data_IF_032339140082
#
_entry.id   IF_032339140082
#
_cell.length_a   1.000
_cell.length_b   1.000
_cell.length_c   1.000
_cell.angle_alpha   90.00
_cell.angle_beta   90.00
_cell.angle_gamma   90.00
#
_symmetry.space_group_name_H-M   'P 1'
#
loop_
_entity.id
_entity.type
_entity.pdbx_description
1 polymer ?
#
# COMPACT_ATOMS: atom_id res chain seq x y z
N UNK A 1 10.32 -12.30 12.02
CA UNK A 1 8.93 -12.67 12.35
C UNK A 1 8.18 -11.95 11.51
N UNK A 2 7.32 -13.02 10.22
CA UNK A 2 6.74 -12.70 8.91
C UNK A 2 5.26 -11.91 9.75
N UNK A 3 4.57 -11.04 8.58
CA UNK A 3 3.15 -10.39 9.13
C UNK A 3 2.39 -11.14 9.53
N UNK A 4 2.58 -12.63 8.60
CA UNK A 4 1.82 -14.15 8.65
C UNK A 4 1.58 -14.51 10.01
N UNK A 5 2.62 -14.32 10.82
CA UNK A 5 3.12 -15.17 11.94
C UNK A 5 2.42 -14.38 13.21
N UNK A 6 2.39 -12.92 13.10
CA UNK A 6 1.65 -12.08 13.99
C UNK A 6 -0.20 -12.22 13.40
N UNK A 7 -0.28 -12.34 13.04
CA UNK A 7 -1.61 -11.91 12.22
C UNK A 7 -2.84 -13.39 12.61
N UNK A 8 -2.10 -14.47 12.75
CA UNK A 8 -2.55 -15.59 12.30
C UNK A 8 -4.34 -16.22 11.37
N UNK A 9 -3.88 -15.48 10.36
CA UNK A 9 -4.84 -15.26 9.32
C UNK A 9 -4.12 -15.54 8.40
N UNK A 10 -5.19 -16.83 7.31
CA UNK A 10 -4.38 -16.80 6.38
C UNK A 10 -5.29 -16.42 5.20
N UNK A 11 -6.49 -15.48 5.17
CA UNK A 11 -7.34 -14.78 4.65
C UNK A 11 -8.19 -13.75 5.24
N UNK A 12 -8.32 -12.98 4.88
CA UNK A 12 -8.75 -11.52 5.23
C UNK A 12 -9.92 -10.95 4.64
N UNK A 13 -10.65 -10.19 5.11
CA UNK A 13 -11.72 -10.10 4.20
C UNK A 13 -11.87 -8.09 4.33
N UNK A 14 -11.46 -7.35 2.42
CA UNK A 14 -11.66 -6.48 2.86
C UNK A 14 -12.87 -5.82 2.07
N UNK A 15 -13.58 -4.72 1.93
CA UNK A 15 -14.83 -4.31 1.92
C UNK A 15 -14.38 -3.83 0.50
N UNK A 16 -15.06 -4.63 -0.90
CA UNK A 16 -14.93 -3.72 -1.93
C UNK A 16 -16.04 -2.56 -2.20
N UNK A 17 -15.19 -1.65 -2.89
CA UNK A 17 -16.21 -0.52 -3.87
C UNK A 17 -17.69 -1.14 -4.25
N UNK A 18 -17.44 -1.94 -5.08
CA UNK A 18 -18.39 -2.51 -6.04
C UNK A 18 -18.54 -3.84 -5.49
N UNK A 19 -19.63 -4.48 -4.88
CA UNK A 19 -19.73 -6.05 -4.78
C UNK A 19 -19.69 -6.58 -6.13
N UNK A 20 -19.23 -6.24 -7.18
CA UNK A 20 -18.86 -6.74 -8.40
C UNK A 20 -17.46 -7.60 -8.25
N UNK A 21 -16.89 -7.05 -7.21
CA UNK A 21 -15.49 -7.10 -7.34
C UNK A 21 -14.93 -8.21 -5.87
N UNK A 22 -13.72 -8.24 -5.99
CA UNK A 22 -13.17 -9.43 -5.07
C UNK A 22 -13.48 -8.92 -3.85
N UNK A 23 -13.33 -9.16 -2.65
CA UNK A 23 -13.24 -9.11 -1.41
C UNK A 23 -12.61 -9.83 -0.29
N UNK A 24 -12.12 -10.75 -0.65
CA UNK A 24 -11.74 -11.70 0.47
C UNK A 24 -9.92 -11.96 -0.37
N UNK A 25 -8.83 -11.85 0.34
CA UNK A 25 -7.68 -11.66 -0.23
C UNK A 25 -6.39 -12.83 0.68
N UNK A 26 -5.35 -13.44 0.30
CA UNK A 26 -4.41 -14.04 0.89
C UNK A 26 -4.04 -13.11 1.04
N UNK A 27 -2.97 -13.92 2.30
CA UNK A 27 -2.25 -12.75 3.33
C UNK A 27 -0.41 -13.09 2.64
N UNK A 28 -0.48 -14.08 1.62
CA UNK A 28 0.66 -13.94 1.00
C UNK A 28 0.24 -13.50 -0.43
N UNK A 29 -0.36 -12.64 -0.81
CA UNK A 29 -0.74 -12.19 -2.09
C UNK A 29 -0.63 -10.37 -1.67
N UNK A 30 -0.07 -9.82 -2.58
CA UNK A 30 0.14 -8.18 -2.79
C UNK A 30 -1.19 -7.59 -1.99
N UNK A 31 -0.72 -6.71 -0.94
CA UNK A 31 -2.71 -6.35 -0.36
C UNK A 31 -3.10 -5.25 -1.05
N UNK A 32 -4.64 -5.10 -1.73
CA UNK A 32 -5.23 -4.25 -2.16
C UNK A 32 -5.06 -2.80 -1.20
N UNK A 33 -5.54 -1.49 -1.92
CA UNK A 33 -5.09 -0.01 -1.73
C UNK A 33 -5.92 -0.46 -0.06
N UNK A 34 -4.99 -0.01 0.86
CA UNK A 34 -5.82 0.39 2.51
C UNK A 34 -6.58 1.72 2.51
N UNK A 35 -7.69 1.74 2.86
CA UNK A 35 -8.55 2.96 2.53
C UNK A 35 -9.12 3.08 3.78
N UNK A 36 -9.48 4.57 4.10
CA UNK A 36 -9.78 4.66 5.39
C UNK A 36 -11.43 4.35 6.03
N UNK A 37 -11.99 3.15 5.19
CA UNK A 37 -13.40 2.37 5.31
C UNK A 37 -12.35 1.07 5.68
N UNK A 38 -13.00 0.41 7.17
CA UNK A 38 -12.95 -1.08 7.20
C UNK A 38 -14.36 -1.50 7.82
N UNK A 39 -15.03 -2.15 6.98
CA UNK A 39 -16.07 -3.12 7.54
C UNK A 39 -16.41 -4.80 7.38
N UNK A 40 -16.96 -4.45 8.30
CA UNK A 40 -16.85 -6.55 8.63
C UNK A 40 -17.50 -6.85 7.32
N UNK A 41 -17.14 -8.48 7.52
CA UNK A 41 -17.73 -9.21 6.06
C UNK A 41 -19.44 -9.17 5.89
N UNK A 42 -19.85 -8.83 5.18
CA UNK A 42 -21.97 -8.62 5.29
C UNK A 42 -22.10 -9.84 5.38
N UNK A 43 -23.23 -10.26 6.51
CA UNK A 43 -24.17 -11.15 5.78
C UNK A 43 -24.54 -11.98 4.89
N UNK A 44 -24.48 -13.04 4.48
CA UNK A 44 -24.90 -13.39 2.93
C UNK A 44 -23.75 -13.04 1.86
N UNK A 45 -22.59 -12.72 2.31
CA UNK A 45 -21.24 -12.14 0.88
C UNK A 45 -21.36 -13.93 0.42
N UNK A 46 -21.57 -13.47 -1.18
CA UNK A 46 -21.68 -13.62 -2.17
C UNK A 46 -20.09 -14.07 -2.97
N UNK A 47 -19.24 -14.99 -2.55
CA UNK A 47 -18.15 -15.33 -3.18
C UNK A 47 -17.93 -14.51 -4.58
N UNK A 48 -16.83 -13.90 -4.67
CA UNK A 48 -16.48 -13.91 -6.13
C UNK A 48 -15.81 -14.75 -6.53
N UNK A 49 -15.52 -14.90 -8.52
CA UNK A 49 -14.78 -15.66 -9.13
C UNK A 49 -13.36 -15.92 -8.32
N UNK A 50 -13.04 -14.65 -8.01
CA UNK A 50 -11.24 -14.31 -7.74
C UNK A 50 -11.22 -14.30 -6.50
N UNK A 51 -12.28 -14.60 -5.72
CA UNK A 51 -12.22 -14.98 -4.33
C UNK A 51 -11.16 -16.66 -4.36
N UNK A 52 -10.30 -16.81 -2.83
CA UNK A 52 -9.65 -18.48 -3.02
C UNK A 52 -11.00 -19.66 -2.84
N UNK A 53 -10.83 -20.61 -3.54
CA UNK A 53 -11.35 -21.78 -3.57
C UNK A 53 -11.90 -22.55 -2.79
N UNK A 54 -11.52 -22.50 -1.80
CA UNK A 54 -11.66 -23.61 -0.23
C UNK A 54 -11.25 -22.54 0.94
N UNK A 55 -11.95 -21.80 0.97
CA UNK A 55 -12.25 -21.25 2.28
C UNK A 55 -13.48 -21.06 2.61
N UNK A 56 -13.47 -21.06 4.35
CA UNK A 56 -14.53 -21.00 5.11
C UNK A 56 -14.54 -19.57 5.20
N UNK A 57 -16.06 -18.94 5.61
CA UNK A 57 -16.47 -17.73 6.05
C UNK A 57 -16.54 -17.25 6.79
N UNK A 58 -16.48 -18.40 8.10
CA UNK A 58 -16.73 -18.08 9.43
C UNK A 58 -15.34 -17.46 9.56
N UNK A 59 -14.27 -17.76 9.33
CA UNK A 59 -12.50 -17.51 9.63
C UNK A 59 -12.46 -16.43 8.88
N UNK A 60 -13.13 -16.14 7.94
CA UNK A 60 -12.27 -14.73 7.42
C UNK A 60 -13.54 -13.13 7.99
N UNK A 61 -12.00 -12.38 8.40
CA UNK A 61 -12.40 -11.35 9.25
C UNK A 61 -11.87 -10.05 8.35
N UNK A 62 -12.27 -8.95 8.51
CA UNK A 62 -11.83 -8.11 8.02
C UNK A 62 -10.03 -7.57 9.16
N UNK A 63 -9.21 -6.82 8.67
CA UNK A 63 -7.81 -6.64 9.34
C UNK A 63 -8.50 -5.81 10.12
N UNK A 64 -7.52 -5.72 11.37
CA UNK A 64 -7.77 -5.06 12.74
C UNK A 64 -7.71 -3.13 12.34
N UNK A 65 -7.64 -2.30 13.39
CA UNK A 65 -6.78 -0.93 12.68
C UNK A 65 -4.99 -0.81 13.17
N UNK A 66 -5.02 -1.70 13.28
CA UNK A 66 -3.61 -2.04 14.34
C UNK A 66 -3.10 -2.77 12.77
N UNK A 67 -3.39 -4.05 12.88
CA UNK A 67 -3.25 -4.99 11.88
C UNK A 67 -2.73 -4.45 10.10
N UNK A 68 -3.59 -2.87 10.19
CA UNK A 68 -4.22 -2.47 8.67
C UNK A 68 -2.63 -1.28 8.83
N UNK A 69 -2.62 -0.73 10.06
CA UNK A 69 -1.24 -0.05 10.08
C UNK A 69 -0.27 -0.63 9.47
N UNK A 70 0.39 -2.10 10.13
CA UNK A 70 1.37 -2.81 9.91
C UNK A 70 1.46 -3.15 8.59
N UNK A 71 0.66 -2.65 7.45
CA UNK A 71 -0.01 -3.02 5.96
C UNK A 71 1.13 -1.74 5.29
N UNK A 72 0.76 -0.57 6.19
CA UNK A 72 1.19 0.56 5.38
C UNK A 72 2.89 0.62 6.10
N UNK A 73 3.11 -0.12 7.11
CA UNK A 73 4.63 -0.39 7.26
C UNK A 73 4.63 1.03 8.72
N UNK A 74 3.44 0.97 8.88
CA UNK A 74 3.98 2.22 10.39
C UNK A 74 4.90 1.41 11.43
N UNK A 75 6.27 1.91 12.57
CA UNK A 75 6.89 1.02 13.22
C UNK A 75 5.79 0.72 14.29
N UNK A 76 6.28 -0.57 14.88
CA UNK A 76 5.34 -0.97 16.51
C UNK A 76 5.59 0.27 17.34
N UNK A 77 6.94 1.06 17.42
CA UNK A 77 6.75 2.21 18.62
C UNK A 77 5.41 3.65 18.09
N UNK A 78 5.43 3.28 16.84
CA UNK A 78 4.31 4.29 16.58
C UNK A 78 2.94 4.44 17.74
N UNK A 79 2.43 5.22 18.75
CA UNK A 79 1.12 5.65 19.09
C UNK A 79 0.19 6.28 18.36
N UNK A 80 -0.77 5.46 18.21
CA UNK A 80 -2.14 5.68 18.22
C UNK A 80 -3.14 6.46 19.05
N UNK A 81 -3.32 7.82 18.54
CA UNK A 81 -4.66 8.51 19.44
C UNK A 81 -5.75 8.51 18.85
N UNK A 82 -6.71 8.40 19.16
CA UNK A 82 -8.22 9.57 18.57
C UNK A 82 -8.94 7.93 18.39
N UNK A 83 -10.15 8.14 18.08
CA UNK A 83 -11.47 7.23 17.51
C UNK A 83 -11.10 6.29 16.69
N UNK A 84 -11.30 5.06 16.59
CA UNK A 84 -11.31 3.83 15.82
C UNK A 84 -11.43 4.78 13.95
N UNK A 85 -12.52 5.55 13.74
CA UNK A 85 -12.72 6.15 12.73
C UNK A 85 -11.73 6.81 12.04
N UNK A 86 -11.31 7.96 13.09
CA UNK A 86 -10.19 8.66 13.14
C UNK A 86 -8.79 7.86 12.74
N UNK A 87 -8.76 7.15 13.51
CA UNK A 87 -7.20 5.98 13.16
C UNK A 87 -7.16 5.28 11.51
N UNK A 88 -8.64 4.84 11.50
CA UNK A 88 -8.51 4.19 10.19
C UNK A 88 -8.14 5.20 9.02
N UNK A 89 -9.21 6.61 9.14
CA UNK A 89 -8.91 7.16 7.93
C UNK A 89 -7.80 7.69 7.99
N UNK A 90 -6.68 8.10 8.99
CA UNK A 90 -5.30 8.57 9.15
C UNK A 90 -4.52 7.46 8.45
N UNK A 91 -4.79 6.31 8.95
CA UNK A 91 -4.06 4.95 8.36
C UNK A 91 -4.15 4.55 6.60
N UNK A 92 -5.35 4.94 6.31
CA UNK A 92 -6.15 4.93 5.06
C UNK A 92 -5.47 6.04 4.26
N UNK A 93 -5.17 7.15 4.41
CA UNK A 93 -5.09 7.90 4.25
C UNK A 93 -3.42 8.19 3.74
N UNK A 94 -2.55 7.50 4.93
CA UNK A 94 -0.95 7.49 4.84
C UNK A 94 -0.31 6.40 3.46
N UNK A 95 0.81 7.59 3.22
CA UNK A 95 1.18 6.47 2.34
C UNK A 95 2.39 5.75 3.05
N UNK A 96 2.40 4.98 2.66
CA UNK A 96 3.61 3.50 3.44
C UNK A 96 4.90 4.03 3.62
N UNK A 97 5.13 3.72 4.94
CA UNK A 97 6.30 4.74 5.67
C UNK A 97 7.54 4.44 4.78
N UNK A 98 7.69 3.20 4.49
CA UNK A 98 9.42 2.08 3.93
C UNK A 98 8.77 2.97 2.00
N UNK A 99 7.73 3.28 1.42
CA UNK A 99 7.62 3.27 0.15
C UNK A 99 8.14 4.82 0.65
N UNK A 100 7.73 5.39 1.26
CA UNK A 100 8.07 7.29 1.69
C UNK A 100 9.28 7.49 1.91
N UNK A 101 9.85 6.69 2.76
CA UNK A 101 11.61 6.35 2.85
C UNK A 101 12.84 6.57 2.10
N UNK A 102 12.02 5.37 1.02
CA UNK A 102 12.38 4.90 -0.45
C UNK A 102 12.75 6.29 -1.47
N UNK A 103 11.46 6.91 -1.53
CA UNK A 103 11.51 8.25 -2.08
C UNK A 103 11.90 8.88 -2.05
N UNK A 104 12.10 9.33 -0.75
CA UNK A 104 12.88 10.52 -0.09
C UNK A 104 14.19 9.79 -0.08
N UNK A 105 15.02 9.21 0.10
CA UNK A 105 16.30 8.51 -0.35
C UNK A 105 16.86 8.51 -2.01
N UNK A 106 15.72 8.41 -2.63
CA UNK A 106 16.02 8.95 -3.97
C UNK A 106 15.88 10.28 -4.41
N UNK A 107 15.17 10.88 -3.93
CA UNK A 107 15.62 12.76 -4.32
C UNK A 107 16.89 13.03 -3.77
N UNK A 108 16.97 12.80 -2.07
CA UNK A 108 18.51 13.04 -1.99
C UNK A 108 19.47 12.81 -2.59
N UNK A 109 19.36 11.38 -3.09
CA UNK A 109 20.41 10.61 -4.38
C UNK A 109 20.65 11.98 -5.39
N UNK A 110 19.52 12.20 -5.86
CA UNK A 110 19.46 12.90 -7.01
C UNK A 110 19.72 14.17 -6.63
N UNK A 111 19.18 14.93 -5.50
CA UNK A 111 19.98 16.73 -5.04
C UNK A 111 21.71 16.55 -4.85
N UNK A 112 22.54 15.54 -4.73
CA UNK A 112 23.28 15.29 -4.10
C UNK A 112 24.45 15.12 -5.37
N UNK A 113 23.90 14.27 -6.26
CA UNK A 113 24.64 13.78 -7.37
C UNK A 113 24.52 14.26 -9.11
N UNK A 114 22.82 15.06 -9.04
CA UNK A 114 22.49 15.48 -10.07
C UNK A 114 21.86 13.96 -11.49
N UNK A 115 21.97 12.99 -10.82
CA UNK A 115 21.54 11.88 -11.50
C UNK A 115 21.29 10.79 -10.50
N UNK A 116 19.83 9.80 -10.47
CA UNK A 116 19.53 9.08 -9.97
C UNK A 116 20.59 7.64 -10.45
N UNK A 117 20.83 7.03 -9.73
CA UNK A 117 21.82 5.97 -9.94
C UNK A 117 20.94 4.94 -9.85
N UNK A 118 20.80 4.28 -11.21
CA UNK A 118 19.79 3.65 -11.94
C UNK A 118 20.49 1.94 -10.84
N UNK A 119 20.87 1.53 -10.16
CA UNK A 119 21.57 0.10 -9.40
C UNK A 119 20.75 -0.41 -8.97
N UNK A 120 19.53 -0.04 -8.55
CA UNK A 120 18.49 -1.07 -8.22
C UNK A 120 16.90 -1.17 -8.52
N UNK A 121 16.82 -0.23 -10.12
CA UNK A 121 15.61 -0.42 -10.28
C UNK A 121 14.99 -1.66 -11.22
N UNK A 122 16.08 -2.74 -11.59
CA UNK A 122 16.00 -3.52 -12.37
C UNK A 122 15.44 -5.07 -11.80
N UNK A 123 16.25 -5.13 -10.33
CA UNK A 123 15.54 -5.71 -9.58
C UNK A 123 14.60 -5.70 -8.47
N UNK A 124 13.44 -4.36 -8.31
CA UNK A 124 12.72 -4.74 -7.64
C UNK A 124 10.90 -4.83 -8.74
N UNK A 125 11.24 -4.37 -9.70
CA UNK A 125 9.94 -4.76 -10.43
C UNK A 125 10.69 -4.84 -12.05
N UNK A 126 10.85 -6.32 -12.24
CA UNK A 126 11.35 -6.64 -13.47
C UNK A 126 10.29 -6.40 -15.05
N UNK A 127 8.96 -6.60 -13.98
CA UNK A 127 7.66 -6.35 -14.80
C UNK A 127 7.04 -4.94 -15.65
N UNK A 128 8.20 -4.09 -14.69
CA UNK A 128 7.68 -2.28 -14.96
C UNK A 128 8.65 -2.19 -16.27
N UNK A 129 9.25 -2.87 -16.62
CA UNK A 129 10.22 -2.12 -17.78
C UNK A 129 9.42 -2.20 -19.31
N UNK A 130 8.40 -2.81 -19.33
CA UNK A 130 6.97 -2.94 -20.14
C UNK A 130 6.75 -1.69 -20.39
N UNK A 131 6.27 -0.91 -19.15
CA UNK A 131 5.40 0.20 -19.08
C UNK A 131 5.88 1.89 -19.35
N UNK A 132 7.39 1.78 -19.78
CA UNK A 132 8.67 2.47 -20.03
C UNK A 132 8.21 3.15 -21.19
N UNK A 133 6.96 4.45 -21.76
CA UNK A 133 7.06 5.28 -22.41
C UNK A 133 8.49 5.57 -23.37
N UNK A 134 8.29 5.41 -24.56
CA UNK A 134 9.91 5.90 -25.18
C UNK A 134 9.46 7.89 -24.92
N UNK A 135 10.81 7.73 -24.75
CA UNK A 135 11.42 9.31 -24.56
C UNK A 135 10.83 10.19 -25.20
N UNK A 136 9.89 10.73 -24.87
CA UNK A 136 9.52 12.14 -25.00
C UNK A 136 10.19 12.93 -23.48
N UNK A 137 10.90 13.40 -24.00
CA UNK A 137 12.10 14.85 -22.91
C UNK A 137 11.03 15.22 -22.34
N UNK A 138 11.08 15.29 -21.17
CA UNK A 138 10.77 16.08 -20.31
C UNK A 138 11.92 17.26 -20.01
N UNK A 139 11.50 18.73 -20.57
CA UNK A 139 12.26 20.11 -20.39
C UNK A 139 12.56 19.85 -19.69
N UNK A 140 14.02 20.06 -18.96
CA UNK A 140 14.47 19.88 -17.51
C UNK A 140 14.35 21.66 -17.22
N UNK A 141 13.68 22.71 -17.99
CA UNK A 141 13.59 24.11 -17.91
C UNK A 141 11.77 23.94 -16.77
N UNK A 142 11.26 23.58 -16.33
CA UNK A 142 9.92 23.67 -15.68
C UNK A 142 10.35 22.97 -14.45
N UNK A 143 11.43 22.46 -14.21
CA UNK A 143 11.78 22.21 -12.73
C UNK A 143 12.59 22.74 -11.85
N UNK A 144 13.24 23.94 -12.54
CA UNK A 144 14.04 25.14 -12.42
C UNK A 144 13.26 26.13 -11.25
N UNK A 145 12.06 26.27 -12.02
CA UNK A 145 11.06 27.42 -11.91
C UNK A 145 10.11 27.10 -10.40
N UNK A 146 10.14 26.02 -10.12
CA UNK A 146 9.08 25.35 -8.83
C UNK A 146 9.92 25.49 -7.59
N UNK A 147 11.63 25.25 -7.70
CA UNK A 147 12.74 25.35 -6.54
C UNK A 147 12.66 26.81 -5.80
N UNK A 148 12.51 27.75 -6.50
CA UNK A 148 12.65 28.94 -6.52
C UNK A 148 11.71 29.46 -5.78
N UNK A 149 10.52 28.97 -5.47
CA UNK A 149 9.38 29.80 -4.94
C UNK A 149 9.01 28.75 -3.51
N UNK A 150 10.27 28.16 -3.26
CA UNK A 150 10.36 27.38 -1.63
C UNK A 150 11.15 27.60 -1.04
N UNK A 151 11.76 29.56 -0.70
CA UNK A 151 12.66 30.18 -0.33
C UNK A 151 11.61 31.14 0.71
#
# INVERSE_FOLDING_TARGET
MTIRDSLGLDYYYRHPRNYSRRGIFSIDEPSPTVRGVNRPLPPGYKKHSGDPKNINLSDVRPLTTIERSYLQTFPDTFKFNGTKTNLEQMIGNAVPVNLAEFVAKGILEFCKSGKIKDKNQQSLFPEAQKFIMPNKALHADNFSAALQNCR
#
